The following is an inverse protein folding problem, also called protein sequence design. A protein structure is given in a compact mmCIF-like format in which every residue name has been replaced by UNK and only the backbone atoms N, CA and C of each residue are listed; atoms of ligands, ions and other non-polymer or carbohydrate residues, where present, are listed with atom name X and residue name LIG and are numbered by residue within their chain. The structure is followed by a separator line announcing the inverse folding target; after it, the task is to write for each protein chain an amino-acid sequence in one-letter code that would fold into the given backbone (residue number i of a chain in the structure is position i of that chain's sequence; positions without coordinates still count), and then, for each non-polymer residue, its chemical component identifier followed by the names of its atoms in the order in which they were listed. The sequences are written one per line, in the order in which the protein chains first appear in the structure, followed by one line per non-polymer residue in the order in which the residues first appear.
data_IF_813708542827
#
_entry.id   IF_813708542827
#
_cell.length_a   1.000
_cell.length_b   1.000
_cell.length_c   1.000
_cell.angle_alpha   90.00
_cell.angle_beta   90.00
_cell.angle_gamma   90.00
#
_symmetry.space_group_name_H-M   'P 1'
#
loop_
_entity.id
_entity.type
_entity.pdbx_description
1 polymer ?
#
# COMPACT_ATOMS: atom_id res chain seq x y z
N UNK A 1 0.09 -16.50 -18.03
CA UNK A 1 0.04 -15.41 -17.67
C UNK A 1 -1.56 -14.02 -17.87
N UNK A 2 -1.71 -14.20 -16.97
CA UNK A 2 -3.14 -13.53 -16.95
C UNK A 2 -3.11 -12.73 -16.44
N UNK A 3 -3.17 -11.53 -17.09
CA UNK A 3 -3.06 -10.03 -16.69
C UNK A 3 -4.79 -9.64 -16.22
N UNK A 4 -4.94 -9.80 -14.83
CA UNK A 4 -5.61 -9.13 -13.35
C UNK A 4 -5.77 -7.67 -13.84
N UNK A 5 -6.14 -7.29 -14.95
CA UNK A 5 -5.91 -5.58 -15.24
C UNK A 5 -7.00 -5.45 -16.61
N UNK A 6 -8.25 -5.72 -16.90
CA UNK A 6 -9.47 -5.63 -17.72
C UNK A 6 -9.34 -4.69 -18.12
N UNK A 7 -10.02 -4.71 -19.67
CA UNK A 7 -10.21 -3.22 -20.15
C UNK A 7 -9.00 -2.52 -21.13
N UNK A 8 -8.14 -2.98 -21.40
CA UNK A 8 -6.74 -2.45 -22.04
C UNK A 8 -7.33 -2.06 -23.58
N UNK A 9 -7.97 -3.39 -24.50
CA UNK A 9 -8.74 -3.44 -25.15
C UNK A 9 -9.79 -2.25 -25.68
N UNK A 10 -10.33 -2.19 -25.01
CA UNK A 10 -11.57 -1.34 -24.22
C UNK A 10 -11.01 -0.21 -24.58
N UNK A 11 -10.41 0.40 -23.66
CA UNK A 11 -9.37 1.32 -23.89
C UNK A 11 -8.42 2.03 -24.73
N UNK A 12 -8.16 1.41 -25.73
CA UNK A 12 -7.28 1.41 -27.04
C UNK A 12 -8.39 2.21 -27.73
N UNK A 13 -9.57 0.94 -28.06
CA UNK A 13 -10.52 1.44 -28.79
C UNK A 13 -11.24 2.74 -28.46
N UNK A 14 -11.75 3.44 -27.67
CA UNK A 14 -11.62 5.05 -27.08
C UNK A 14 -10.69 6.02 -27.56
N UNK A 15 -9.27 5.77 -27.17
CA UNK A 15 -8.05 6.34 -27.60
C UNK A 15 -8.42 6.44 -29.07
N UNK A 16 -8.60 5.33 -30.28
CA UNK A 16 -8.59 5.73 -31.58
C UNK A 16 -9.56 6.02 -32.85
N UNK A 17 -9.47 7.32 -32.63
CA UNK A 17 -9.81 7.96 -33.42
C UNK A 17 -11.30 8.06 -34.03
N UNK A 18 -12.06 7.79 -33.23
CA UNK A 18 -13.70 8.57 -32.84
C UNK A 18 -13.93 8.97 -32.23
N UNK A 19 -13.71 9.14 -31.00
CA UNK A 19 -13.89 10.11 -30.05
C UNK A 19 -13.16 10.70 -29.52
N UNK A 20 -11.77 10.84 -29.46
CA UNK A 20 -10.37 11.52 -28.64
C UNK A 20 -10.94 11.49 -27.18
N UNK A 21 -11.89 10.53 -26.79
CA UNK A 21 -11.49 11.07 -25.00
C UNK A 21 -10.13 10.82 -24.72
N UNK A 22 -9.61 11.51 -23.88
CA UNK A 22 -8.70 10.97 -23.09
C UNK A 22 -9.10 9.70 -22.07
N UNK A 23 -9.22 8.74 -22.62
CA UNK A 23 -9.28 7.35 -21.93
C UNK A 23 -9.04 7.42 -20.38
N UNK A 24 -8.48 8.35 -19.52
CA UNK A 24 -8.01 8.34 -17.62
C UNK A 24 -8.53 9.67 -17.38
N UNK A 25 -9.91 10.39 -18.11
CA UNK A 25 -10.67 11.29 -17.71
C UNK A 25 -11.43 11.62 -16.73
N UNK A 26 -10.80 11.42 -15.06
CA UNK A 26 -11.72 11.00 -13.98
C UNK A 26 -11.27 9.84 -13.23
N UNK A 27 -9.74 9.43 -13.48
CA UNK A 27 -9.26 8.28 -12.76
C UNK A 27 -8.18 9.71 -11.87
N UNK A 28 -7.98 9.26 -10.77
CA UNK A 28 -6.78 10.14 -9.53
C UNK A 28 -7.38 11.68 -9.73
N UNK A 29 -6.04 12.24 -10.27
CA UNK A 29 -6.36 13.69 -10.01
C UNK A 29 -6.88 14.57 -10.95
N UNK A 30 -7.98 15.55 -11.15
CA UNK A 30 -8.49 16.14 -12.19
C UNK A 30 -7.45 16.37 -13.78
N UNK A 31 -6.41 17.51 -13.29
CA UNK A 31 -5.67 17.55 -13.88
C UNK A 31 -4.75 16.72 -14.81
N UNK A 32 -4.09 15.47 -14.02
CA UNK A 32 -3.25 14.44 -13.82
C UNK A 32 -4.04 12.85 -14.05
N UNK A 33 -4.64 12.50 -14.57
CA UNK A 33 -5.45 11.40 -13.98
C UNK A 33 -4.79 9.92 -14.19
N UNK A 34 -3.44 9.62 -14.03
CA UNK A 34 -2.23 8.91 -13.78
C UNK A 34 -2.19 9.30 -12.79
N UNK A 35 -2.02 10.56 -11.73
CA UNK A 35 -1.31 10.54 -10.13
C UNK A 35 -2.56 9.50 -9.61
N UNK A 36 -2.01 9.05 -8.40
CA UNK A 36 -3.17 8.44 -7.04
C UNK A 36 -4.18 10.00 -6.72
N UNK A 37 -4.98 9.17 -6.09
CA UNK A 37 -6.28 10.06 -5.32
C UNK A 37 -5.51 10.82 -3.99
N UNK A 38 -5.29 11.77 -3.49
CA UNK A 38 -5.18 12.70 -2.56
C UNK A 38 -5.66 12.06 -1.55
N UNK A 39 -5.17 10.73 -0.77
CA UNK A 39 -5.57 10.34 0.52
C UNK A 39 -4.76 10.99 1.86
N UNK A 40 -5.35 10.48 2.72
CA UNK A 40 -4.77 11.09 3.86
C UNK A 40 -3.99 10.36 4.52
N UNK A 41 -2.37 10.27 4.49
CA UNK A 41 -1.27 9.28 4.58
C UNK A 41 -1.29 9.94 6.10
N UNK A 42 -1.23 8.78 7.16
CA UNK A 42 -1.01 8.86 8.80
C UNK A 42 0.59 7.71 8.57
N UNK A 43 1.32 8.60 9.22
CA UNK A 43 2.38 8.05 9.89
C UNK A 43 2.83 7.81 11.65
N UNK A 44 2.95 6.69 12.11
CA UNK A 44 2.67 6.46 13.26
C UNK A 44 3.77 5.57 13.75
N UNK A 45 4.86 6.23 14.88
CA UNK A 45 6.15 5.52 15.16
C UNK A 45 5.56 5.32 16.73
N UNK A 46 6.08 3.64 16.70
CA UNK A 46 5.31 2.61 18.08
C UNK A 46 6.69 3.14 18.81
N UNK A 47 6.83 2.36 19.96
CA UNK A 47 7.61 1.86 21.04
C UNK A 47 9.13 1.48 20.82
N UNK A 48 10.17 1.86 20.91
CA UNK A 48 11.10 1.32 20.61
C UNK A 48 11.64 -0.01 20.36
N UNK A 49 11.98 -0.71 20.19
CA UNK A 49 12.41 -2.37 20.30
C UNK A 49 13.79 -2.02 20.58
N UNK A 50 14.05 -2.73 22.06
CA UNK A 50 15.53 -2.59 22.60
C UNK A 50 16.33 -4.15 21.59
N UNK A 51 17.27 -3.88 21.12
CA UNK A 51 18.11 -5.50 20.11
C UNK A 51 19.06 -5.20 20.98
N UNK A 52 19.46 -6.49 21.51
CA UNK A 52 21.26 -6.85 22.04
C UNK A 52 21.72 -7.05 20.34
N UNK A 53 23.08 -6.23 20.81
CA UNK A 53 24.02 -6.88 19.34
C UNK A 53 24.57 -7.71 19.76
N UNK A 54 24.47 -8.49 18.88
CA UNK A 54 25.07 -9.81 18.76
C UNK A 54 26.08 -10.60 17.80
N UNK A 55 27.15 -11.05 17.91
CA UNK A 55 27.99 -10.85 16.56
C UNK A 55 28.24 -12.40 15.57
N UNK A 56 26.96 -13.11 15.71
CA UNK A 56 27.15 -13.90 15.16
C UNK A 56 25.35 -14.38 15.47
N UNK A 57 24.62 -13.89 15.61
CA UNK A 57 23.10 -14.62 15.52
C UNK A 57 22.80 -15.81 15.23
N UNK A 58 22.20 -16.66 16.00
CA UNK A 58 21.57 -17.90 15.64
C UNK A 58 19.97 -17.49 14.74
N UNK A 59 19.88 -18.48 13.81
CA UNK A 59 18.45 -17.90 12.99
C UNK A 59 17.13 -18.37 14.39
N UNK A 60 17.35 -19.30 15.33
CA UNK A 60 16.18 -18.91 16.33
C UNK A 60 16.23 -17.27 17.30
N UNK A 61 17.82 -17.15 17.10
CA UNK A 61 17.53 -15.99 17.85
C UNK A 61 16.96 -14.55 16.86
N UNK A 62 17.39 -14.87 15.90
CA UNK A 62 16.85 -14.06 14.56
C UNK A 62 14.66 -14.03 14.58
N UNK A 63 14.33 -15.11 14.56
CA UNK A 63 13.05 -15.34 14.72
C UNK A 63 12.33 -15.00 15.63
N UNK A 64 12.71 -14.70 17.35
CA UNK A 64 12.29 -14.38 18.43
C UNK A 64 12.22 -12.74 18.37
N UNK A 65 13.65 -12.07 18.01
CA UNK A 65 13.30 -11.06 17.95
C UNK A 65 12.41 -10.17 16.68
N UNK A 66 12.13 -10.97 15.56
CA UNK A 66 11.27 -10.69 14.50
C UNK A 66 10.16 -11.04 14.96
N UNK A 67 9.83 -12.11 15.81
CA UNK A 67 8.47 -12.26 16.26
C UNK A 67 8.01 -11.15 16.83
N UNK A 68 8.57 -10.84 17.67
CA UNK A 68 7.95 -9.76 18.69
C UNK A 68 8.00 -8.19 17.86
N UNK A 69 9.17 -7.86 16.81
CA UNK A 69 8.94 -6.70 15.92
C UNK A 69 7.18 -6.96 15.34
N UNK A 70 6.69 -8.28 14.73
CA UNK A 70 6.07 -8.16 14.03
C UNK A 70 4.64 -8.10 15.06
N UNK A 71 4.69 -8.85 16.41
CA UNK A 71 3.27 -8.30 17.70
C UNK A 71 3.67 -6.34 17.74
N UNK A 72 4.25 -6.30 17.85
CA UNK A 72 4.42 -4.76 18.10
C UNK A 72 3.60 -3.83 16.85
N UNK A 73 4.19 -4.17 15.68
CA UNK A 73 3.93 -3.69 14.61
C UNK A 73 2.32 -3.73 14.55
N UNK A 74 1.78 -5.28 14.89
CA UNK A 74 0.11 -5.34 14.43
C UNK A 74 -0.33 -4.60 15.84
N UNK A 75 0.08 -4.73 16.83
CA UNK A 75 -0.28 -3.91 18.06
C UNK A 75 -0.88 -2.57 17.88
N UNK A 76 0.53 -1.53 16.96
CA UNK A 76 0.05 -0.24 16.57
C UNK A 76 -1.02 -0.45 15.51
N UNK A 77 -0.99 -1.24 14.36
CA UNK A 77 -1.96 -1.50 13.65
C UNK A 77 -3.43 -0.92 14.09
N UNK A 78 -3.77 -2.50 14.94
CA UNK A 78 -5.13 -2.10 15.62
C UNK A 78 -5.51 -0.93 16.23
N UNK A 79 -4.46 -0.59 16.66
CA UNK A 79 -4.46 0.70 17.93
C UNK A 79 -5.06 1.89 17.27
N UNK A 80 -4.31 2.04 15.53
CA UNK A 80 -4.75 3.11 14.86
C UNK A 80 -5.63 2.24 13.49
N UNK A 81 -5.82 1.82 13.69
CA UNK A 81 -6.88 1.10 12.50
C UNK A 81 -8.21 2.08 12.73
N UNK A 82 -9.15 2.10 13.75
CA UNK A 82 -9.96 2.76 13.97
C UNK A 82 -10.41 4.65 13.35
N UNK A 83 -9.15 5.15 12.96
CA UNK A 83 -8.67 6.27 12.78
C UNK A 83 -8.77 6.58 11.13
N UNK A 84 -8.74 5.13 10.50
CA UNK A 84 -8.05 5.48 9.19
C UNK A 84 -9.77 4.51 8.50
N UNK A 85 -10.76 5.47 8.10
CA UNK A 85 -11.99 4.34 7.01
C UNK A 85 -11.51 4.04 5.94
N UNK A 86 -10.08 4.25 5.51
CA UNK A 86 -10.08 3.15 3.98
C UNK A 86 -9.35 1.72 4.52
N UNK A 87 -9.26 1.79 5.98
CA UNK A 87 -8.15 -0.09 6.01
C UNK A 87 -9.08 -1.06 5.76
N UNK A 88 -10.41 -0.93 5.62
CA UNK A 88 -10.91 -2.07 5.45
C UNK A 88 -11.28 -2.87 4.36
N UNK A 89 -10.46 -2.13 3.10
CA UNK A 89 -10.87 -2.41 1.82
C UNK A 89 -9.68 -3.68 1.35
N UNK A 90 -8.59 -3.75 1.94
CA UNK A 90 -7.80 -4.92 1.58
C UNK A 90 -7.49 -6.00 1.91
#
# INVERSE_FOLDING_TARGET
MNQVQGMWGFRYWLNSGTFEIPAVWGLGHWLCPILPRREKLRIVYGTPLHLPRIPNPTQEEVDKYHAMYIEKVRDLYDEYKPYDRHLEVW
#
